data_IF_620046972642
#
_entry.id   IF_620046972642
#
_cell.length_a   1.000
_cell.length_b   1.000
_cell.length_c   1.000
_cell.angle_alpha   90.00
_cell.angle_beta   90.00
_cell.angle_gamma   90.00
#
_symmetry.space_group_name_H-M   'P 1'
#
loop_
_entity.id
_entity.type
_entity.pdbx_description
1 polymer ?
#
# COMPACT_ATOMS: atom_id res chain seq x y z
N UNK A 1 47.95 -22.45 5.27
CA UNK A 1 47.04 -22.94 6.35
C UNK A 1 46.23 -22.21 7.21
N UNK A 2 44.40 -22.68 6.91
CA UNK A 2 43.43 -22.37 7.50
C UNK A 2 43.22 -20.65 7.24
N UNK A 3 42.71 -20.84 5.55
CA UNK A 3 42.05 -19.20 5.37
C UNK A 3 40.73 -19.60 5.48
N UNK A 4 39.94 -20.37 5.88
CA UNK A 4 38.11 -21.19 6.10
C UNK A 4 37.92 -21.15 7.16
N UNK A 5 38.30 -20.70 7.95
CA UNK A 5 37.59 -20.62 9.52
C UNK A 5 35.95 -19.65 10.20
N UNK A 6 36.28 -19.01 9.48
CA UNK A 6 35.30 -17.57 9.22
C UNK A 6 33.58 -18.05 8.80
N UNK A 7 33.62 -19.35 8.84
CA UNK A 7 32.55 -19.58 8.06
C UNK A 7 31.26 -20.19 8.88
N UNK A 8 31.37 -20.30 9.95
CA UNK A 8 30.44 -20.89 11.28
C UNK A 8 29.67 -20.43 12.33
N UNK A 9 29.33 -19.23 12.54
CA UNK A 9 28.60 -18.52 13.07
C UNK A 9 27.63 -18.90 13.11
N UNK A 10 26.89 -20.66 13.94
CA UNK A 10 25.65 -20.79 14.11
C UNK A 10 25.11 -20.09 15.09
N UNK A 11 24.73 -18.73 14.69
CA UNK A 11 24.05 -17.77 15.89
C UNK A 11 22.68 -18.90 16.25
N UNK A 12 23.38 -18.94 17.63
CA UNK A 12 22.52 -19.93 18.49
C UNK A 12 20.59 -19.37 18.67
N UNK A 13 19.65 -20.32 19.00
CA UNK A 13 18.63 -18.90 18.64
C UNK A 13 18.04 -18.23 20.06
N UNK A 14 18.29 -17.43 19.96
CA UNK A 14 18.72 -15.89 20.91
C UNK A 14 17.14 -15.74 21.63
N UNK A 15 16.56 -15.66 22.94
CA UNK A 15 15.63 -14.93 23.70
C UNK A 15 14.48 -14.35 22.11
N UNK A 16 15.69 -13.34 22.48
CA UNK A 16 15.20 -12.64 21.27
C UNK A 16 14.52 -12.39 20.49
N UNK A 17 15.09 -13.66 19.42
CA UNK A 17 14.02 -14.33 18.75
C UNK A 17 13.22 -14.90 18.58
N UNK A 18 12.46 -15.63 19.36
CA UNK A 18 11.76 -15.97 20.04
C UNK A 18 10.74 -14.64 20.23
N UNK A 19 10.90 -13.85 20.80
CA UNK A 19 9.74 -12.31 20.91
C UNK A 19 9.45 -11.87 19.40
N UNK A 20 10.51 -11.80 18.74
CA UNK A 20 10.22 -11.43 17.34
C UNK A 20 9.61 -12.49 16.49
N UNK A 21 9.19 -14.06 16.65
CA UNK A 21 8.47 -14.35 16.33
C UNK A 21 7.50 -14.83 16.88
N UNK A 22 6.72 -14.21 18.16
CA UNK A 22 5.89 -13.93 18.48
C UNK A 22 4.79 -12.77 17.61
N UNK A 23 6.04 -11.48 18.06
CA UNK A 23 5.20 -10.44 17.38
C UNK A 23 4.76 -10.24 16.07
N UNK A 24 6.34 -11.20 14.92
CA UNK A 24 5.69 -11.31 13.55
C UNK A 24 4.38 -11.90 13.55
N UNK A 25 4.15 -13.26 14.01
CA UNK A 25 3.28 -14.18 14.41
C UNK A 25 1.89 -13.31 14.42
N UNK A 26 1.53 -12.38 15.46
CA UNK A 26 0.75 -11.83 16.07
C UNK A 26 0.56 -11.23 15.28
N UNK A 27 1.15 -10.61 14.05
CA UNK A 27 1.07 -9.04 13.47
C UNK A 27 0.32 -9.82 12.30
N UNK A 28 0.82 -10.74 11.72
CA UNK A 28 0.30 -11.50 10.78
C UNK A 28 -1.27 -12.36 11.22
N UNK A 29 -1.25 -12.65 12.17
CA UNK A 29 -2.84 -13.29 12.72
C UNK A 29 -3.54 -11.82 12.65
N UNK A 30 -3.21 -10.27 13.06
CA UNK A 30 -4.05 -9.29 12.86
C UNK A 30 -4.58 -8.88 11.28
N UNK A 31 -3.39 -9.14 10.84
CA UNK A 31 -3.69 -8.67 9.00
C UNK A 31 -4.46 -9.62 8.49
N UNK A 32 -4.38 -11.07 9.05
CA UNK A 32 -5.53 -11.74 8.30
C UNK A 32 -6.90 -11.42 9.10
N UNK A 33 -7.25 -11.25 10.73
CA UNK A 33 -8.68 -10.84 11.08
C UNK A 33 -9.13 -9.90 10.39
N UNK A 34 -8.23 -9.25 10.97
CA UNK A 34 -8.95 -7.50 10.16
C UNK A 34 -9.21 -7.13 8.67
N UNK A 35 -7.98 -7.52 7.93
CA UNK A 35 -8.28 -7.16 6.33
C UNK A 35 -8.65 -8.01 5.60
N UNK A 36 -7.98 -9.72 5.56
CA UNK A 36 -8.09 -10.86 4.81
C UNK A 36 -9.43 -11.12 4.81
N UNK A 37 -10.03 -11.46 6.38
CA UNK A 37 -11.28 -12.10 6.53
C UNK A 37 -12.07 -11.14 6.01
N UNK A 38 -12.94 -9.82 6.40
CA UNK A 38 -13.18 -8.97 5.97
C UNK A 38 -13.72 -9.03 4.52
N UNK A 39 -12.24 -9.07 3.89
CA UNK A 39 -12.39 -8.57 2.09
C UNK A 39 -12.59 -10.40 1.42
N UNK A 40 -12.17 -11.54 2.14
CA UNK A 40 -12.64 -12.57 1.93
C UNK A 40 -14.11 -12.89 1.84
N UNK A 41 -15.08 -12.42 3.06
CA UNK A 41 -16.33 -12.08 3.22
C UNK A 41 -17.34 -11.38 1.84
N UNK A 42 -16.79 -9.90 1.48
CA UNK A 42 -16.93 -9.04 0.94
C UNK A 42 -16.63 -9.92 -0.93
N UNK A 43 -15.85 -10.62 -1.00
CA UNK A 43 -15.73 -11.59 -2.06
C UNK A 43 -16.95 -12.78 -2.14
N UNK A 44 -17.09 -13.31 -1.41
CA UNK A 44 -17.76 -14.59 -1.13
C UNK A 44 -19.53 -13.61 -1.69
N UNK A 45 -19.56 -12.76 -0.95
CA UNK A 45 -20.74 -11.91 -1.07
C UNK A 45 -21.20 -11.03 -2.08
N UNK A 46 -20.01 -11.08 -3.16
CA UNK A 46 -20.18 -10.26 -4.28
C UNK A 46 -20.23 -11.98 -5.27
N UNK A 47 -20.25 -12.78 -4.90
CA UNK A 47 -20.83 -14.24 -5.62
C UNK A 47 -22.60 -14.63 -5.47
N UNK A 48 -22.76 -13.76 -4.49
CA UNK A 48 -24.40 -14.11 -4.05
C UNK A 48 -25.14 -13.15 -4.14
N UNK A 49 -26.70 -13.78 -4.12
CA UNK A 49 -27.71 -12.57 -4.42
C UNK A 49 -28.15 -12.31 -2.51
N UNK A 50 -29.08 -11.40 -2.81
CA UNK A 50 -29.29 -10.65 -1.55
C UNK A 50 -30.11 -11.11 -0.69
N UNK A 51 -30.44 -12.76 -1.15
CA UNK A 51 -31.30 -13.59 -0.21
C UNK A 51 -30.38 -14.73 -0.05
N UNK A 52 -28.98 -14.63 0.04
CA UNK A 52 -27.61 -15.25 0.47
C UNK A 52 -27.90 -16.73 -0.45
N UNK A 53 -28.69 -16.45 -1.46
CA UNK A 53 -27.96 -17.56 -2.74
C UNK A 53 -27.15 -17.50 -3.47
N UNK A 54 -26.67 -18.64 -3.83
CA UNK A 54 -24.99 -18.43 -4.76
C UNK A 54 -25.15 -18.24 -6.46
N UNK A 55 -24.92 -17.07 -6.81
CA UNK A 55 -25.44 -16.58 -8.13
C UNK A 55 -24.15 -17.09 -9.34
N UNK A 56 -23.11 -17.13 -8.58
CA UNK A 56 -21.72 -16.95 -9.44
C UNK A 56 -21.51 -15.61 -9.80
N UNK A 57 -21.18 -15.23 -11.11
CA UNK A 57 -20.60 -14.04 -11.66
C UNK A 57 -21.93 -12.90 -12.58
N UNK A 58 -22.85 -13.82 -11.75
CA UNK A 58 -24.10 -13.12 -12.58
C UNK A 58 -24.30 -11.37 -12.30
N UNK A 59 -23.57 -10.83 -10.88
CA UNK A 59 -23.54 -9.70 -10.46
C UNK A 59 -22.68 -9.12 -11.10
N UNK A 60 -21.94 -9.54 -11.40
CA UNK A 60 -20.69 -8.82 -12.25
C UNK A 60 -20.65 -8.86 -13.97
N UNK A 61 -22.04 -9.87 -14.25
CA UNK A 61 -22.44 -9.86 -15.78
C UNK A 61 -22.96 -8.48 -16.03
N UNK A 62 -24.07 -8.06 -14.74
CA UNK A 62 -25.16 -6.99 -14.79
C UNK A 62 -24.32 -6.10 -14.42
N UNK A 63 -23.03 -6.00 -13.35
CA UNK A 63 -22.46 -4.85 -13.47
C UNK A 63 -21.32 -4.31 -14.43
N UNK A 64 -20.87 -5.26 -15.40
CA UNK A 64 -20.12 -4.99 -16.93
C UNK A 64 -21.06 -4.19 -17.99
N UNK A 65 -22.94 -4.31 -17.72
CA UNK A 65 -23.71 -3.31 -18.55
C UNK A 65 -23.93 -1.80 -18.24
N UNK A 66 -23.54 -1.54 -16.97
CA UNK A 66 -23.86 -0.34 -16.61
C UNK A 66 -22.93 0.45 -17.13
N UNK A 67 -23.23 1.53 -18.54
CA UNK A 67 -22.40 2.31 -18.66
C UNK A 67 -21.92 3.64 -17.74
N UNK A 68 -22.79 3.79 -16.76
CA UNK A 68 -21.77 4.67 -15.76
C UNK A 68 -20.67 4.63 -15.11
N UNK A 69 -20.82 2.93 -15.18
CA UNK A 69 -19.47 2.22 -14.22
C UNK A 69 -17.99 2.69 -15.53
N UNK A 70 -18.50 2.18 -16.36
CA UNK A 70 -17.50 2.85 -17.49
C UNK A 70 -16.92 4.51 -17.49
N UNK A 71 -17.54 5.09 -17.36
CA UNK A 71 -17.67 6.93 -17.17
C UNK A 71 -16.83 6.88 -15.86
N UNK A 72 -17.56 6.81 -14.91
CA UNK A 72 -16.71 6.52 -13.50
C UNK A 72 -15.46 5.85 -13.17
N UNK A 73 -15.04 5.08 -13.98
CA UNK A 73 -13.73 4.25 -14.13
C UNK A 73 -12.72 5.19 -15.14
N UNK A 74 -13.23 5.54 -15.80
CA UNK A 74 -12.18 6.61 -16.98
C UNK A 74 -11.97 7.72 -16.22
N UNK A 75 -13.28 8.39 -15.74
CA UNK A 75 -12.94 9.61 -14.80
C UNK A 75 -12.02 9.31 -13.20
N UNK A 76 -11.89 8.75 -12.98
CA UNK A 76 -10.91 8.65 -12.13
C UNK A 76 -9.57 8.01 -12.12
N UNK A 77 -9.73 6.96 -13.01
CA UNK A 77 -8.52 6.59 -13.89
C UNK A 77 -7.87 8.48 -14.72
N UNK A 78 -8.32 8.87 -15.27
CA UNK A 78 -7.82 10.01 -16.10
C UNK A 78 -7.56 10.98 -14.90
N UNK A 79 -8.32 11.58 -13.73
CA UNK A 79 -7.82 12.15 -12.81
C UNK A 79 -6.33 11.53 -11.80
N UNK A 80 -6.60 10.29 -11.84
CA UNK A 80 -5.81 9.87 -11.23
C UNK A 80 -4.27 9.93 -11.93
N UNK A 81 -4.17 9.53 -13.00
CA UNK A 81 -2.69 9.57 -14.28
C UNK A 81 -2.30 10.98 -14.08
N UNK A 82 -3.23 12.07 -14.61
CA UNK A 82 -2.99 13.49 -14.70
C UNK A 82 -2.77 14.08 -13.51
N UNK A 83 -2.82 13.83 -12.55
CA UNK A 83 -3.02 14.40 -11.18
C UNK A 83 -1.32 13.77 -10.88
N UNK A 84 -1.17 12.53 -11.15
CA UNK A 84 0.45 11.63 -10.59
C UNK A 84 1.45 12.48 -11.56
N UNK A 85 1.51 12.90 -13.14
CA UNK A 85 2.11 13.07 -13.45
C UNK A 85 2.06 14.74 -13.16
N UNK A 86 1.49 15.48 -12.28
CA UNK A 86 1.69 17.01 -12.26
C UNK A 86 2.25 16.93 -11.16
N UNK A 87 1.77 15.94 -9.77
CA UNK A 87 2.65 15.95 -8.77
C UNK A 87 3.56 15.12 -8.65
N UNK A 88 4.38 14.11 -9.57
CA UNK A 88 5.38 13.75 -9.78
C UNK A 88 6.73 15.01 -10.56
N UNK A 89 6.03 15.72 -11.54
CA UNK A 89 6.86 16.79 -11.78
C UNK A 89 7.48 17.17 -10.40
N UNK A 90 6.32 18.23 -10.15
CA UNK A 90 6.22 19.55 -9.11
C UNK A 90 7.18 19.08 -8.21
N UNK A 91 6.89 17.54 -7.66
CA UNK A 91 7.67 17.13 -6.61
C UNK A 91 9.01 17.17 -6.65
N UNK A 92 9.50 16.49 -8.02
CA UNK A 92 10.62 16.40 -8.45
C UNK A 92 11.43 17.49 -8.22
N UNK A 93 10.96 18.45 -9.25
CA UNK A 93 11.67 19.76 -9.35
C UNK A 93 11.87 20.28 -8.14
N UNK A 94 11.04 20.74 -7.13
CA UNK A 94 10.89 20.62 -5.65
C UNK A 94 11.77 19.77 -5.18
N UNK A 95 12.03 18.90 -5.08
CA UNK A 95 13.18 18.35 -4.37
C UNK A 95 14.58 18.43 -4.99
N UNK A 96 14.72 18.38 -6.14
CA UNK A 96 16.17 18.99 -6.87
C UNK A 96 17.06 20.55 -6.65
N UNK A 97 15.05 21.56 -6.49
CA UNK A 97 15.85 22.50 -6.08
C UNK A 97 16.39 22.36 -4.32
N UNK A 98 15.72 21.87 -3.75
CA UNK A 98 15.63 21.75 -2.23
C UNK A 98 17.28 20.96 -2.17
N UNK A 99 17.54 20.19 -3.40
CA UNK A 99 18.79 19.27 -3.02
C UNK A 99 19.73 19.75 -3.15
N UNK A 100 20.13 20.48 -4.46
CA UNK A 100 21.07 20.93 -5.09
C UNK A 100 21.57 22.24 -5.92
N UNK A 101 20.18 22.89 -5.44
CA UNK A 101 19.87 24.17 -5.11
C UNK A 101 20.74 25.02 -3.98
N UNK A 102 21.63 26.25 -3.92
CA UNK A 102 21.71 27.26 -3.16
C UNK A 102 20.28 27.90 -2.47
N UNK A 103 19.16 27.47 -2.58
CA UNK A 103 17.84 28.39 -2.47
C UNK A 103 17.93 28.55 -0.89
N UNK A 104 17.94 30.48 -0.82
CA UNK A 104 17.31 30.91 0.56
C UNK A 104 16.09 30.25 1.35
N UNK A 105 15.83 30.47 2.27
CA UNK A 105 15.31 29.50 2.90
C UNK A 105 14.68 28.34 2.99
N UNK A 106 15.54 27.14 2.47
CA UNK A 106 15.39 26.13 2.45
C UNK A 106 14.40 25.39 3.52
N UNK A 107 14.82 25.89 5.06
CA UNK A 107 14.33 25.20 5.71
C UNK A 107 13.10 25.28 6.27
N UNK A 108 12.14 26.79 6.04
CA UNK A 108 11.10 27.03 5.27
C UNK A 108 9.96 26.33 4.52
N UNK A 109 10.45 25.93 3.08
CA UNK A 109 10.33 25.10 2.09
C UNK A 109 10.00 23.60 2.59
N UNK A 110 10.90 23.25 3.83
CA UNK A 110 10.90 22.11 4.07
C UNK A 110 9.83 21.85 4.89
N UNK A 111 9.59 22.61 5.53
CA UNK A 111 8.20 22.84 7.03
C UNK A 111 6.75 22.94 5.97
N UNK A 112 6.95 24.02 5.13
CA UNK A 112 5.42 23.68 4.42
C UNK A 112 5.62 22.83 3.65
N UNK A 113 6.41 21.89 3.49
CA UNK A 113 5.65 20.53 2.56
C UNK A 113 5.63 19.28 3.60
N UNK A 114 5.71 19.64 4.81
CA UNK A 114 5.51 18.44 5.59
C UNK A 114 4.10 19.37 6.50
N UNK A 115 3.89 20.30 6.64
CA UNK A 115 2.57 20.55 7.44
C UNK A 115 1.02 19.45 6.89
N UNK A 116 0.94 19.28 5.26
CA UNK A 116 0.05 18.01 5.43
C UNK A 116 0.02 16.83 5.94
N UNK A 117 1.32 16.81 6.71
CA UNK A 117 1.49 15.15 6.86
C UNK A 117 1.46 15.50 8.21
N UNK A 118 1.26 16.77 9.06
CA UNK A 118 1.19 17.06 10.30
C UNK A 118 0.02 17.68 11.13
N UNK A 119 -1.05 16.78 9.99
CA UNK A 119 -2.46 17.29 9.84
C UNK A 119 -3.49 15.95 10.59
#
# INVERSE_FOLDING_TARGET
MNLFKFADIRRGKDSSDRVGQFMLGSYIILFLLFLVLPLGALISKSLENKDGEFIGFANYSLYLQEPALFQSLYNSLFVAIISTIIVVVLAFLFAYAITRTCMPFKGFFKLVALIPLLS
#
